data_IF_927441321488
#
_entry.id   IF_927441321488
#
_cell.length_a   1.000
_cell.length_b   1.000
_cell.length_c   1.000
_cell.angle_alpha   90.00
_cell.angle_beta   90.00
_cell.angle_gamma   90.00
#
_symmetry.space_group_name_H-M   'P 1'
#
loop_
_entity.id
_entity.type
_entity.pdbx_description
1 polymer ?
#
# COMPACT_ATOMS: atom_id res chain seq x y z
N UNK A 1 1.62 3.39 10.12
CA UNK A 1 1.12 1.73 11.11
C UNK A 1 2.09 1.55 11.76
N UNK A 2 3.42 1.44 12.01
CA UNK A 2 3.95 1.13 12.86
C UNK A 2 3.80 1.84 14.36
N UNK A 3 4.34 3.04 14.78
CA UNK A 3 3.79 4.15 15.75
C UNK A 3 2.93 3.94 16.13
N UNK A 4 1.33 4.19 15.31
CA UNK A 4 0.27 3.81 15.78
C UNK A 4 0.02 2.56 16.73
N UNK A 5 0.66 1.37 16.71
CA UNK A 5 0.86 0.28 17.35
C UNK A 5 1.41 0.71 19.06
N UNK A 6 2.46 1.44 18.93
CA UNK A 6 3.24 1.80 20.22
C UNK A 6 2.22 3.27 20.76
N UNK A 7 1.79 3.93 19.88
CA UNK A 7 1.24 5.26 20.89
C UNK A 7 -0.32 4.80 21.22
N UNK A 8 -1.10 4.08 20.34
CA UNK A 8 -2.08 3.95 20.62
C UNK A 8 -2.66 2.09 21.40
N UNK A 9 -2.77 1.98 19.59
CA UNK A 9 -3.13 0.33 20.33
C UNK A 9 -2.55 -0.19 21.25
N UNK A 10 -1.33 -1.09 21.76
CA UNK A 10 -0.86 -1.44 22.35
C UNK A 10 -1.04 -1.14 23.96
N UNK A 11 -0.91 0.27 24.33
CA UNK A 11 -1.57 1.21 25.23
C UNK A 11 -3.14 0.74 25.69
N UNK A 12 -3.97 0.92 24.89
CA UNK A 12 -5.77 0.73 24.32
C UNK A 12 -5.74 -0.54 25.07
N UNK A 13 -4.89 -1.39 24.23
CA UNK A 13 -6.28 -2.70 23.94
C UNK A 13 -5.20 -3.62 24.91
N UNK A 14 -3.93 -3.89 25.21
CA UNK A 14 -3.47 -4.84 25.83
C UNK A 14 -3.45 -4.41 27.35
N UNK A 15 -3.92 -5.93 28.36
CA UNK A 15 -4.06 -5.98 29.45
C UNK A 15 -3.08 -5.40 30.41
N UNK A 16 -3.43 -4.57 31.37
CA UNK A 16 -2.82 -3.45 32.12
C UNK A 16 -2.03 -4.27 33.06
N UNK A 17 -2.28 -5.27 33.50
CA UNK A 17 -1.76 -6.05 35.02
C UNK A 17 -0.12 -7.07 34.13
N UNK A 18 -0.08 -7.11 33.02
CA UNK A 18 0.85 -7.84 32.69
C UNK A 18 2.14 -6.64 32.70
N UNK A 19 3.37 -7.02 33.21
CA UNK A 19 4.72 -5.67 33.13
C UNK A 19 5.21 -6.05 31.77
N UNK A 20 5.40 -4.98 31.16
CA UNK A 20 5.53 -4.85 29.91
C UNK A 20 6.86 -4.06 29.68
N UNK A 21 7.94 -4.32 28.42
CA UNK A 21 8.94 -3.34 27.67
C UNK A 21 8.87 -3.65 26.09
N UNK A 22 8.27 -2.15 25.87
CA UNK A 22 7.84 -2.12 24.91
C UNK A 22 8.77 -0.67 24.26
N UNK A 23 9.34 -1.38 22.94
CA UNK A 23 10.04 -0.68 22.24
C UNK A 23 10.20 -0.34 20.34
N UNK A 24 10.44 1.13 20.26
CA UNK A 24 10.38 1.62 19.09
C UNK A 24 12.07 1.19 18.31
N UNK A 25 11.83 0.45 17.03
CA UNK A 25 13.25 0.29 16.39
C UNK A 25 13.23 1.55 15.63
N UNK A 26 14.32 2.24 15.40
CA UNK A 26 14.44 3.35 14.61
C UNK A 26 15.73 2.80 13.63
N UNK A 27 15.69 3.91 12.42
CA UNK A 27 17.13 3.68 11.60
C UNK A 27 17.97 4.68 12.30
N UNK A 28 18.37 5.61 12.66
CA UNK A 28 19.13 6.30 13.17
C UNK A 28 18.63 6.36 14.96
N UNK A 29 19.37 5.81 15.07
CA UNK A 29 19.63 5.65 16.77
C UNK A 29 20.60 6.52 17.15
N UNK A 30 19.57 7.38 18.11
CA UNK A 30 20.62 8.01 19.01
C UNK A 30 20.98 7.51 20.44
N UNK A 31 22.10 8.04 21.32
CA UNK A 31 22.49 6.89 22.66
C UNK A 31 21.23 6.63 23.26
N UNK A 32 20.64 7.28 23.42
CA UNK A 32 19.22 7.05 24.37
C UNK A 32 18.49 5.81 23.86
N UNK A 33 18.13 5.97 22.66
CA UNK A 33 17.26 4.79 21.81
C UNK A 33 18.38 3.40 21.80
N UNK A 34 19.11 3.56 21.97
CA UNK A 34 20.66 2.27 22.06
C UNK A 34 20.18 1.98 23.28
N UNK A 35 20.17 2.21 24.36
CA UNK A 35 20.05 1.93 26.03
C UNK A 35 18.57 1.50 25.95
N UNK A 36 17.79 2.10 25.33
CA UNK A 36 16.09 1.77 25.26
C UNK A 36 16.09 -0.02 24.47
N UNK A 37 16.93 -0.11 23.47
CA UNK A 37 16.56 -0.99 22.86
C UNK A 37 17.88 -2.50 23.77
N UNK A 38 18.82 -2.38 23.72
CA UNK A 38 19.85 -2.87 25.10
C UNK A 38 19.04 -3.25 25.90
N UNK A 39 17.94 -2.48 26.35
CA UNK A 39 17.11 -2.78 27.61
C UNK A 39 16.01 -4.29 27.48
N UNK A 40 15.56 -4.28 26.39
CA UNK A 40 14.99 -5.34 25.66
C UNK A 40 15.64 -7.17 25.96
N UNK A 41 17.38 -6.73 26.63
CA UNK A 41 18.09 -8.30 26.44
C UNK A 41 18.47 -8.27 28.12
N UNK A 42 18.26 -7.11 28.95
CA UNK A 42 18.56 -6.53 30.28
C UNK A 42 17.66 -6.86 31.32
N UNK A 43 16.09 -6.59 31.02
CA UNK A 43 15.41 -6.30 31.71
C UNK A 43 14.33 -7.57 32.35
N UNK A 44 13.53 -7.72 33.45
CA UNK A 44 13.08 -8.80 34.28
C UNK A 44 11.36 -8.57 33.66
N UNK A 45 10.96 -7.56 32.95
CA UNK A 45 9.50 -7.85 32.65
C UNK A 45 8.94 -9.03 32.03
N UNK A 46 7.50 -9.48 32.10
CA UNK A 46 7.32 -10.65 31.98
C UNK A 46 7.16 -10.50 29.86
N UNK A 47 7.00 -9.54 29.83
CA UNK A 47 6.61 -8.83 28.38
C UNK A 47 7.44 -8.21 27.63
N UNK A 48 8.23 -8.39 26.44
CA UNK A 48 9.48 -7.82 25.77
C UNK A 48 8.43 -7.74 24.22
N UNK A 49 8.48 -6.54 24.04
CA UNK A 49 7.44 -6.09 22.54
C UNK A 49 8.55 -5.13 21.87
N UNK A 50 8.99 -5.36 20.51
CA UNK A 50 9.67 -4.71 19.79
C UNK A 50 8.96 -4.55 18.57
N UNK A 51 8.49 -3.38 18.27
CA UNK A 51 7.73 -2.91 16.94
C UNK A 51 8.85 -2.66 15.97
N UNK A 52 9.10 -2.78 14.53
CA UNK A 52 9.44 -1.92 13.36
C UNK A 52 8.65 -1.62 12.60
N UNK A 53 9.48 -0.89 11.71
CA UNK A 53 8.85 -1.13 10.48
C UNK A 53 9.13 -1.67 9.29
N UNK A 54 7.92 -2.50 8.43
CA UNK A 54 8.86 -3.33 7.47
C UNK A 54 9.85 -3.37 6.31
N UNK A 55 10.10 -2.11 6.52
CA UNK A 55 11.26 -1.46 5.73
C UNK A 55 12.70 -1.62 5.95
N UNK A 56 12.61 -1.06 7.47
CA UNK A 56 13.93 -1.64 8.30
C UNK A 56 14.26 -2.52 7.77
N UNK A 57 13.82 -4.17 8.10
CA UNK A 57 13.89 -5.40 7.29
C UNK A 57 13.93 -5.51 6.26
N UNK A 58 14.84 -4.20 5.30
CA UNK A 58 15.15 -4.38 3.88
C UNK A 58 16.51 -3.72 3.98
N UNK A 59 17.22 -3.87 5.49
CA UNK A 59 18.45 -3.23 5.83
C UNK A 59 19.19 -4.38 6.40
N UNK A 60 19.96 -4.61 6.16
CA UNK A 60 21.35 -5.68 7.21
C UNK A 60 21.05 -5.27 8.92
N UNK A 61 21.53 -4.21 8.75
CA UNK A 61 21.32 -3.70 10.39
C UNK A 61 20.06 -3.84 11.29
N UNK A 62 18.88 -3.71 10.70
CA UNK A 62 17.20 -3.59 10.89
C UNK A 62 17.51 -5.51 11.01
N UNK A 63 17.31 -6.69 10.10
CA UNK A 63 17.80 -7.95 10.09
C UNK A 63 18.01 -8.52 11.03
N UNK A 64 19.41 -7.75 11.42
CA UNK A 64 20.37 -8.57 12.48
C UNK A 64 19.83 -7.92 13.81
N UNK A 65 19.36 -7.07 13.93
CA UNK A 65 18.61 -6.62 15.60
C UNK A 65 17.17 -7.52 15.94
N UNK A 66 16.40 -7.59 14.93
CA UNK A 66 15.28 -8.57 14.69
C UNK A 66 15.75 -10.06 14.79
N UNK A 67 16.91 -10.40 14.46
CA UNK A 67 17.40 -11.93 14.52
C UNK A 67 17.84 -12.41 16.07
N UNK A 68 18.61 -11.17 16.03
CA UNK A 68 19.02 -11.27 17.79
C UNK A 68 17.89 -11.29 18.82
N UNK A 69 16.87 -10.16 18.48
CA UNK A 69 15.60 -10.35 19.59
C UNK A 69 14.91 -11.64 19.67
N UNK A 70 14.74 -12.34 18.54
CA UNK A 70 13.99 -13.53 17.92
C UNK A 70 15.02 -14.41 18.87
N UNK A 71 15.98 -14.66 18.58
CA UNK A 71 16.84 -15.63 19.66
C UNK A 71 17.01 -15.56 21.05
N UNK A 72 16.74 -14.58 21.33
CA UNK A 72 17.13 -14.67 22.71
C UNK A 72 15.64 -14.46 23.42
N UNK A 73 14.70 -14.77 23.00
CA UNK A 73 13.06 -14.71 23.44
C UNK A 73 12.33 -16.03 22.48
N UNK A 74 11.75 -16.34 23.92
CA UNK A 74 10.96 -16.88 22.76
C UNK A 74 9.34 -15.76 22.42
N UNK A 75 9.95 -15.56 21.23
CA UNK A 75 8.83 -14.73 20.59
C UNK A 75 7.60 -15.17 19.41
N UNK A 76 6.38 -14.52 19.72
CA UNK A 76 5.66 -14.15 18.06
C UNK A 76 6.35 -13.54 17.53
N UNK A 77 6.50 -13.47 16.11
CA UNK A 77 6.02 -12.53 15.37
C UNK A 77 4.92 -12.48 14.48
N UNK A 78 4.51 -11.20 14.70
CA UNK A 78 3.45 -10.81 13.77
C UNK A 78 3.97 -9.80 12.68
N UNK A 79 2.96 -9.82 11.72
CA UNK A 79 3.23 -8.61 10.16
C UNK A 79 2.35 -8.36 10.29
N UNK A 80 1.94 -7.06 10.38
CA UNK A 80 0.58 -6.01 10.23
C UNK A 80 1.12 -5.71 8.51
N UNK A 81 -0.39 -5.72 8.43
CA UNK A 81 -0.04 -5.03 5.99
C UNK A 81 0.52 -6.14 5.57
N UNK A 82 0.42 -6.80 5.96
CA UNK A 82 1.25 -8.50 5.45
C UNK A 82 1.17 -8.49 3.56
N UNK A 83 0.28 -7.76 3.15
CA UNK A 83 0.64 -7.58 1.64
C UNK A 83 1.90 -6.59 1.18
N UNK A 84 2.70 -6.11 2.62
CA UNK A 84 4.29 -5.94 2.04
C UNK A 84 5.11 -6.82 1.75
N UNK A 85 4.59 -8.18 2.40
CA UNK A 85 5.40 -9.10 1.84
C UNK A 85 5.01 -10.05 1.29
N UNK A 86 3.83 -9.66 0.04
CA UNK A 86 3.28 -10.64 -1.23
C UNK A 86 4.55 -11.07 -2.20
N UNK A 87 5.78 -10.23 -2.72
CA UNK A 87 6.23 -9.84 -3.41
C UNK A 87 7.21 -11.48 -3.48
N UNK A 88 7.32 -12.47 -4.11
CA UNK A 88 8.43 -13.29 -3.16
C UNK A 88 9.97 -12.95 -4.07
N UNK A 89 10.57 -11.76 -4.62
CA UNK A 89 11.86 -11.42 -4.98
C UNK A 89 11.86 -10.64 -4.03
N UNK A 90 11.36 -9.79 -3.75
CA UNK A 90 11.32 -8.43 -3.12
C UNK A 90 12.53 -8.75 -1.54
N UNK A 91 13.64 -7.91 -1.26
CA UNK A 91 14.83 -8.73 -0.45
C UNK A 91 13.69 -8.69 0.85
N UNK A 92 12.88 -7.39 1.59
CA UNK A 92 12.09 -7.68 2.59
C UNK A 92 11.36 -8.89 3.01
N UNK A 93 10.57 -9.46 1.84
CA UNK A 93 9.88 -10.55 1.78
C UNK A 93 10.58 -11.27 2.45
N UNK A 94 11.85 -11.91 1.76
CA UNK A 94 12.93 -12.81 2.05
C UNK A 94 13.20 -12.62 3.37
N UNK A 95 13.59 -11.64 3.87
CA UNK A 95 14.09 -11.31 5.14
C UNK A 95 13.73 -11.95 5.94
N UNK A 96 11.86 -11.14 5.79
CA UNK A 96 11.00 -11.17 7.07
C UNK A 96 10.42 -12.95 7.03
N UNK A 97 10.48 -13.70 5.94
CA UNK A 97 10.35 -15.41 5.61
C UNK A 97 11.32 -15.96 6.81
N UNK A 98 13.04 -15.51 6.26
CA UNK A 98 13.80 -15.95 7.21
C UNK A 98 13.48 -16.10 8.52
N UNK A 99 13.35 -14.49 8.83
CA UNK A 99 12.84 -14.40 10.48
C UNK A 99 12.08 -14.90 11.05
N UNK A 100 10.72 -15.28 10.18
CA UNK A 100 9.59 -16.13 10.78
C UNK A 100 9.76 -17.29 11.18
N UNK A 101 11.29 -18.25 10.45
CA UNK A 101 11.81 -20.09 10.53
C UNK A 101 12.08 -19.34 12.43
N UNK A 102 13.20 -18.74 12.90
CA UNK A 102 13.57 -18.06 14.27
C UNK A 102 12.64 -17.79 15.19
N UNK A 103 10.97 -17.47 15.01
CA UNK A 103 10.37 -17.09 15.69
C UNK A 103 9.57 -18.54 16.01
N UNK A 104 8.82 -18.31 17.13
CA UNK A 104 8.05 -19.71 17.74
C UNK A 104 6.52 -19.61 17.26
N UNK A 105 6.09 -18.82 16.90
CA UNK A 105 4.57 -18.42 16.23
C UNK A 105 4.76 -17.28 15.10
N UNK A 106 3.89 -17.25 14.12
CA UNK A 106 3.70 -16.30 13.22
C UNK A 106 2.35 -15.88 12.86
N UNK A 107 1.90 -14.78 12.75
CA UNK A 107 0.78 -14.10 12.72
C UNK A 107 0.81 -13.34 11.14
N UNK A 108 -0.49 -13.09 10.62
CA UNK A 108 -0.12 -11.82 9.85
C UNK A 108 -1.85 -11.23 10.15
N UNK A 109 -1.94 -9.55 9.71
CA UNK A 109 -2.87 -9.43 9.45
C UNK A 109 -2.87 -8.24 8.47
N UNK A 110 -3.90 -8.25 7.81
CA UNK A 110 -4.15 -7.39 6.48
C UNK A 110 -5.88 -7.37 6.46
N UNK A 111 -6.33 -6.19 6.02
CA UNK A 111 -7.43 -6.15 5.58
C UNK A 111 -7.73 -6.44 4.12
N UNK A 112 -7.00 -7.05 3.52
CA UNK A 112 -7.11 -7.31 1.97
C UNK A 112 -5.87 -8.15 1.52
N UNK A 113 -5.88 -9.83 2.29
CA UNK A 113 -4.37 -10.77 1.67
C UNK A 113 -4.85 -10.64 0.01
N UNK A 114 -5.65 -10.69 -0.79
CA UNK A 114 -5.00 -10.41 -1.92
C UNK A 114 -5.39 -9.32 -2.71
N UNK A 115 -4.85 -8.44 -3.20
CA UNK A 115 -4.59 -7.00 -3.66
C UNK A 115 -4.78 -6.82 -5.22
N UNK A 116 -3.75 -7.76 -5.78
CA UNK A 116 -3.99 -8.12 -7.35
C UNK A 116 -4.09 -9.54 -8.05
N UNK A 117 -3.91 -10.28 -7.30
CA UNK A 117 -4.32 -11.70 -8.03
C UNK A 117 -4.21 -12.77 -6.86
N UNK A 118 -4.60 -14.09 -6.61
CA UNK A 118 -4.31 -14.73 -5.22
C UNK A 118 -3.23 -15.11 -5.26
N UNK A 119 -2.32 -14.75 -6.37
CA UNK A 119 -0.97 -15.26 -6.26
C UNK A 119 -0.36 -14.51 -5.18
N UNK A 120 -0.48 -13.44 -4.62
CA UNK A 120 -0.22 -13.07 -3.38
C UNK A 120 -0.02 -13.20 -2.27
N UNK A 121 -1.06 -14.18 -2.06
CA UNK A 121 -1.03 -15.58 -0.67
C UNK A 121 0.37 -15.96 -0.61
N UNK A 122 0.95 -16.30 -1.33
CA UNK A 122 1.88 -17.40 -1.05
C UNK A 122 3.28 -17.10 -0.33
N UNK A 123 3.94 -16.03 -0.30
CA UNK A 123 4.92 -15.69 0.43
C UNK A 123 4.29 -15.30 1.88
N UNK A 124 3.00 -14.43 1.64
CA UNK A 124 2.33 -14.26 3.29
C UNK A 124 2.20 -15.75 3.87
N UNK A 125 1.24 -16.85 3.17
CA UNK A 125 1.18 -18.14 4.03
C UNK A 125 2.78 -19.06 4.40
N UNK A 126 3.62 -18.57 3.08
CA UNK A 126 5.05 -19.04 4.13
C UNK A 126 5.86 -18.39 4.99
N UNK A 127 5.03 -17.05 5.31
CA UNK A 127 5.47 -16.74 6.73
C UNK A 127 5.11 -17.24 7.58
N UNK A 128 3.80 -17.62 7.07
CA UNK A 128 3.13 -18.29 8.75
C UNK A 128 3.99 -20.12 8.98
N UNK A 129 4.12 -20.24 7.95
CA UNK A 129 4.48 -21.90 7.91
C UNK A 129 4.70 -22.07 6.33
N UNK A 130 6.30 -22.81 6.31
CA UNK A 130 6.89 -23.03 4.79
C UNK A 130 5.92 -24.15 4.32
N UNK A 131 5.29 -23.97 3.17
CA UNK A 131 4.54 -25.33 3.12
C UNK A 131 3.23 -25.27 3.19
N UNK A 132 3.10 -24.14 3.75
CA UNK A 132 1.55 -24.14 4.88
C UNK A 132 0.48 -24.44 3.91
N UNK A 133 0.62 -23.85 2.18
CA UNK A 133 -0.53 -23.78 1.48
C UNK A 133 -0.61 -25.56 0.37
N UNK A 134 0.57 -26.60 0.91
CA UNK A 134 0.83 -27.60 0.52
C UNK A 134 1.37 -27.36 -1.28
N UNK A 135 2.43 -26.57 -1.39
CA UNK A 135 3.35 -26.01 -2.25
C UNK A 135 4.81 -26.23 -2.02
N UNK A 136 5.90 -26.75 -2.36
CA UNK A 136 6.87 -26.21 -1.90
C UNK A 136 7.78 -25.44 -2.50
N UNK A 137 6.97 -24.94 -3.47
CA UNK A 137 7.49 -23.75 -4.65
C UNK A 137 6.70 -22.77 -5.05
N UNK A 138 7.25 -21.52 -5.08
CA UNK A 138 5.85 -20.39 -5.39
C UNK A 138 6.08 -21.08 -7.55
N UNK A 139 6.72 -21.52 -7.90
CA UNK A 139 6.14 -21.74 -9.58
C UNK A 139 5.56 -22.83 -9.24
N UNK A 140 5.40 -24.00 -8.19
CA UNK A 140 4.18 -25.02 -9.00
C UNK A 140 2.83 -24.57 -8.04
N UNK A 141 2.56 -23.90 -6.85
CA UNK A 141 1.48 -22.88 -6.78
C UNK A 141 1.27 -21.91 -7.73
N UNK A 142 1.52 -21.19 -8.20
CA UNK A 142 1.82 -20.53 -9.55
C UNK A 142 0.71 -21.29 -10.87
N UNK A 143 1.27 -22.80 -10.98
CA UNK A 143 1.04 -23.47 -11.76
C UNK A 143 -0.31 -24.37 -11.62
N UNK A 144 -0.61 -23.95 -10.35
CA UNK A 144 -1.73 -24.98 -9.76
C UNK A 144 -2.81 -23.94 -10.07
N UNK A 145 -2.63 -22.65 -9.80
CA UNK A 145 -3.51 -21.23 -9.70
C UNK A 145 -3.69 -20.43 -10.67
N UNK A 146 -2.75 -20.61 -11.45
CA UNK A 146 -3.01 -19.42 -12.89
C UNK A 146 -3.00 -20.17 -13.94
N UNK A 147 -3.53 -19.43 -14.68
CA UNK A 147 -3.40 -19.89 -16.49
C UNK A 147 -2.08 -19.56 -16.91
N UNK A 148 -1.51 -19.98 -17.24
CA UNK A 148 -0.20 -19.44 -18.10
C UNK A 148 -0.55 -20.05 -19.19
N UNK A 149 -0.01 -18.56 -20.07
CA UNK A 149 0.37 -18.48 -22.24
C UNK A 149 1.98 -18.47 -21.92
N UNK A 150 2.62 -19.35 -22.53
CA UNK A 150 3.77 -18.50 -23.02
C UNK A 150 3.79 -17.65 -24.32
N UNK A 151 4.63 -16.63 -23.63
CA UNK A 151 4.59 -15.33 -25.15
C UNK A 151 6.27 -15.51 -25.69
N UNK A 152 6.49 -15.72 -26.95
CA UNK A 152 8.12 -15.24 -27.42
C UNK A 152 8.24 -13.49 -27.81
N UNK A 153 8.64 -13.23 -26.89
CA UNK A 153 9.92 -11.60 -27.35
C UNK A 153 11.39 -11.50 -27.38
N UNK A 154 11.56 -10.95 -28.51
CA UNK A 154 13.19 -10.73 -28.25
C UNK A 154 13.79 -11.94 -28.72
N UNK A 155 13.39 -13.29 -29.16
CA UNK A 155 14.52 -14.26 -28.30
C UNK A 155 14.29 -14.62 -27.52
N UNK A 156 13.18 -14.46 -26.52
CA UNK A 156 13.33 -15.08 -24.72
C UNK A 156 12.06 -15.15 -25.16
N UNK A 157 11.62 -16.84 -24.22
CA UNK A 157 10.39 -17.35 -23.69
C UNK A 157 9.98 -16.56 -22.30
N UNK A 158 8.91 -16.46 -21.87
CA UNK A 158 8.48 -16.28 -20.53
C UNK A 158 6.85 -16.80 -20.21
N UNK A 159 6.60 -16.55 -18.95
CA UNK A 159 4.83 -17.01 -18.95
C UNK A 159 4.39 -15.94 -18.42
N UNK A 160 2.91 -15.81 -19.22
CA UNK A 160 1.90 -14.45 -19.13
C UNK A 160 0.98 -15.14 -18.07
N UNK A 161 0.38 -14.63 -16.97
CA UNK A 161 -0.46 -15.12 -16.31
C UNK A 161 -1.55 -14.40 -17.39
N UNK A 162 -2.56 -14.92 -18.00
CA UNK A 162 -3.88 -14.72 -18.46
C UNK A 162 -5.29 -14.63 -17.47
N UNK A 163 -5.16 -15.30 -16.31
CA UNK A 163 -6.54 -15.66 -15.99
C UNK A 163 -5.97 -16.67 -14.69
N UNK A 164 -7.04 -16.88 -13.34
CA UNK A 164 -6.69 -17.57 -12.48
C UNK A 164 -7.76 -18.95 -12.50
N UNK A 165 -7.56 -20.06 -11.86
CA UNK A 165 -8.28 -20.88 -11.94
C UNK A 165 -8.63 -22.12 -10.44
N UNK A 166 -8.81 -22.81 -10.51
CA UNK A 166 -8.76 -23.52 -8.87
C UNK A 166 -9.43 -22.79 -7.34
N UNK A 167 -9.97 -21.84 -7.69
CA UNK A 167 -10.11 -20.69 -6.62
C UNK A 167 -10.79 -21.39 -5.39
N UNK A 168 -12.11 -22.15 -5.70
CA UNK A 168 -12.52 -22.59 -4.60
C UNK A 168 -11.37 -23.42 -3.45
N UNK A 169 -10.70 -24.40 -4.70
CA UNK A 169 -9.82 -25.36 -3.51
C UNK A 169 -8.50 -24.33 -3.00
N UNK A 170 -8.47 -23.27 -3.39
CA UNK A 170 -7.32 -22.52 -2.91
C UNK A 170 -8.17 -21.68 -1.14
N UNK A 171 -9.49 -21.57 -1.37
CA UNK A 171 -10.05 -20.96 -0.34
C UNK A 171 -10.38 -21.81 0.82
N UNK A 172 -10.40 -23.31 0.45
CA UNK A 172 -10.40 -24.43 1.11
C UNK A 172 -9.15 -24.42 2.07
N UNK A 173 -8.10 -24.44 1.33
CA UNK A 173 -6.73 -24.72 1.83
C UNK A 173 -6.76 -23.46 3.03
N UNK A 174 -6.84 -22.54 2.70
CA UNK A 174 -6.86 -20.86 3.53
C UNK A 174 -7.94 -21.07 4.73
N UNK A 175 -8.97 -21.80 4.83
CA UNK A 175 -9.78 -21.64 5.69
C UNK A 175 -9.29 -21.99 6.84
N UNK A 176 -8.52 -23.11 6.89
CA UNK A 176 -8.85 -23.63 8.57
C UNK A 176 -7.88 -22.80 9.31
N UNK A 177 -6.67 -21.76 8.54
CA UNK A 177 -5.92 -21.41 9.70
C UNK A 177 -6.01 -19.46 9.48
N UNK A 178 -7.30 -19.26 8.86
CA UNK A 178 -7.39 -18.14 8.01
C UNK A 178 -8.68 -17.81 9.09
N UNK A 179 -9.04 -16.51 9.44
CA UNK A 179 -10.52 -16.12 10.39
C UNK A 179 -10.78 -14.07 9.42
N UNK A 180 -11.64 -13.99 9.46
CA UNK A 180 -12.10 -13.37 8.58
C UNK A 180 -13.54 -12.11 8.99
N UNK A 181 -13.30 -11.44 9.42
CA UNK A 181 -14.20 -10.38 10.16
C UNK A 181 -14.42 -8.95 9.36
N UNK A 182 -15.78 -9.07 9.22
CA UNK A 182 -16.29 -7.56 8.17
C UNK A 182 -16.93 -6.87 9.18
N UNK A 183 -16.58 -5.48 9.09
CA UNK A 183 -16.95 -4.25 9.35
C UNK A 183 -18.42 -4.08 9.75
N UNK A 184 -19.07 -4.86 8.76
CA UNK A 184 -20.48 -5.04 8.66
C UNK A 184 -21.26 -6.11 10.11
N UNK A 185 -20.11 -6.79 10.75
CA UNK A 185 -20.57 -8.10 11.87
C UNK A 185 -20.72 -7.44 13.33
N UNK A 186 -19.35 -6.64 12.71
CA UNK A 186 -19.17 -6.28 14.13
C UNK A 186 -19.49 -4.42 14.66
N UNK A 187 -19.36 -3.65 13.50
CA UNK A 187 -19.92 -2.52 13.74
C UNK A 187 -21.22 -2.07 13.47
N UNK A 188 -21.86 -0.89 13.95
CA UNK A 188 -22.97 -0.40 13.54
C UNK A 188 -22.72 0.91 12.62
N UNK A 189 -22.65 0.70 11.56
CA UNK A 189 -22.24 1.81 10.77
C UNK A 189 -23.22 1.87 9.65
N UNK A 190 -23.48 3.33 9.05
CA UNK A 190 -24.74 3.52 8.30
C UNK A 190 -23.99 2.79 6.82
N UNK A 191 -25.06 2.99 6.20
CA UNK A 191 -24.35 1.97 4.46
C UNK A 191 -23.62 3.26 4.07
N UNK A 192 -22.34 2.53 3.08
CA UNK A 192 -22.03 3.52 2.51
C UNK A 192 -22.65 3.82 1.11
N UNK A 193 -22.76 5.54 0.99
CA UNK A 193 -23.09 5.78 0.02
C UNK A 193 -22.08 5.78 -1.53
N UNK A 194 -22.74 6.05 -2.55
CA UNK A 194 -21.57 6.34 -4.14
C UNK A 194 -22.14 7.42 -4.22
N UNK A 195 -21.26 8.53 -4.58
CA UNK A 195 -22.22 9.58 -5.42
C UNK A 195 -21.24 9.45 -6.55
N UNK A 196 -21.31 9.37 -8.49
CA UNK A 196 -20.49 9.86 -8.91
C UNK A 196 -20.89 11.34 -9.53
N UNK A 197 -20.26 12.74 -9.53
CA UNK A 197 -20.25 14.25 -9.95
C UNK A 197 -19.85 14.33 -11.07
N UNK A 198 -20.17 14.33 -12.41
CA UNK A 198 -19.85 14.45 -13.71
C UNK A 198 -19.43 15.93 -14.03
N UNK A 199 -18.43 16.68 -14.20
CA UNK A 199 -18.07 18.17 -14.36
C UNK A 199 -17.44 18.14 -16.19
N UNK A 200 -17.77 19.63 -16.95
CA UNK A 200 -17.89 19.66 -18.04
C UNK A 200 -16.52 19.70 -18.34
N UNK A 201 -15.43 19.57 -19.29
CA UNK A 201 -14.13 20.49 -19.41
C UNK A 201 -14.41 21.86 -19.99
N UNK A 202 -13.81 23.16 -19.72
CA UNK A 202 -14.25 23.98 -20.30
C UNK A 202 -13.12 24.15 -21.44
N UNK A 203 -13.79 25.15 -22.19
CA UNK A 203 -13.67 25.11 -23.53
C UNK A 203 -12.20 25.05 -23.95
N UNK A 204 -11.75 25.50 -23.01
CA UNK A 204 -9.49 25.10 -23.57
C UNK A 204 -9.24 24.20 -23.10
N UNK A 205 -9.81 23.35 -21.88
CA UNK A 205 -9.41 22.01 -21.96
C UNK A 205 -10.03 20.95 -23.12
N UNK A 206 -11.13 21.19 -23.30
CA UNK A 206 -11.98 20.77 -24.24
C UNK A 206 -10.79 20.51 -25.59
N UNK A 207 -10.25 21.89 -25.92
CA UNK A 207 -9.11 22.43 -27.33
C UNK A 207 -7.99 21.38 -26.96
N UNK A 208 -7.60 21.40 -26.04
CA UNK A 208 -5.77 20.71 -25.65
C UNK A 208 -5.87 19.45 -25.56
N UNK A 209 -7.07 18.64 -24.67
CA UNK A 209 -7.41 17.67 -25.09
C UNK A 209 -7.83 16.53 -26.27
N UNK A 210 -8.70 17.33 -27.36
CA UNK A 210 -8.62 17.07 -28.63
C UNK A 210 -7.83 17.14 -29.18
N UNK A 211 -6.60 17.95 -29.08
CA UNK A 211 -5.23 17.91 -29.67
C UNK A 211 -4.10 16.50 -29.12
N UNK A 212 -4.29 17.15 -27.87
CA UNK A 212 -3.16 15.75 -27.09
C UNK A 212 -3.67 14.51 -27.96
N UNK A 213 -5.19 14.27 -27.63
CA UNK A 213 -5.89 12.65 -28.27
C UNK A 213 -5.76 12.70 -29.77
N UNK A 214 -5.45 13.26 -30.67
CA UNK A 214 -5.42 13.45 -31.85
C UNK A 214 -3.89 13.12 -31.87
N UNK A 215 -3.07 13.78 -31.42
CA UNK A 215 -1.36 13.09 -31.31
C UNK A 215 -1.12 12.13 -31.47
N UNK A 216 -1.81 11.67 -30.04
CA UNK A 216 -1.66 10.36 -29.54
C UNK A 216 -1.90 9.36 -30.22
N UNK A 217 -3.15 8.96 -31.18
CA UNK A 217 -3.96 8.59 -32.29
C UNK A 217 -3.14 8.23 -33.54
N UNK A 218 -2.59 9.82 -34.04
CA UNK A 218 -2.04 9.54 -35.26
C UNK A 218 -0.14 8.85 -34.83
N UNK A 219 0.39 9.19 -33.32
CA UNK A 219 1.32 8.38 -33.29
C UNK A 219 1.36 6.82 -33.33
N UNK A 220 0.08 6.08 -32.89
CA UNK A 220 -0.46 4.56 -33.00
C UNK A 220 -0.78 4.27 -34.21
N UNK A 221 -0.79 5.30 -35.25
CA UNK A 221 -1.38 4.59 -36.03
C UNK A 221 0.12 4.57 -37.53
N UNK A 222 1.06 5.25 -36.84
CA UNK A 222 2.53 5.70 -37.28
C UNK A 222 3.33 4.51 -37.01
N UNK A 223 2.57 3.42 -36.14
CA UNK A 223 3.76 2.16 -35.68
C UNK A 223 5.02 2.65 -34.54
N UNK A 224 5.20 4.13 -33.96
CA UNK A 224 6.03 4.27 -33.44
C UNK A 224 5.79 4.52 -31.89
N UNK A 225 4.78 4.37 -31.57
CA UNK A 225 4.31 4.42 -30.38
C UNK A 225 4.78 3.32 -28.97
N UNK A 226 5.79 3.78 -28.28
CA UNK A 226 6.14 2.65 -27.01
C UNK A 226 5.24 2.62 -26.19
N UNK A 227 4.92 1.43 -25.14
CA UNK A 227 3.97 1.61 -24.11
C UNK A 227 4.77 2.65 -23.20
N UNK A 228 6.16 3.48 -22.77
CA UNK A 228 6.55 4.33 -22.01
C UNK A 228 5.79 5.54 -22.86
N UNK A 229 5.84 5.60 -24.30
CA UNK A 229 5.05 6.89 -24.54
C UNK A 229 3.17 7.08 -24.65
N UNK A 230 2.80 6.05 -24.71
CA UNK A 230 1.35 5.70 -24.27
C UNK A 230 1.06 6.30 -23.45
N UNK A 231 1.75 6.16 -22.44
CA UNK A 231 1.43 6.03 -20.85
C UNK A 231 1.51 7.64 -20.54
N UNK A 232 3.26 8.24 -21.13
CA UNK A 232 3.08 9.48 -20.78
C UNK A 232 1.97 10.33 -21.23
N UNK A 233 1.65 10.34 -22.70
CA UNK A 233 0.29 10.61 -22.93
C UNK A 233 -0.85 10.72 -22.10
N UNK A 234 -1.40 9.29 -22.05
CA UNK A 234 -2.22 9.16 -21.11
C UNK A 234 -2.37 10.22 -19.41
N UNK A 235 -1.22 10.19 -18.76
CA UNK A 235 -0.63 10.91 -18.07
C UNK A 235 -0.77 12.30 -18.26
N UNK A 236 -0.39 12.90 -19.88
CA UNK A 236 -0.83 14.40 -20.01
C UNK A 236 -2.11 14.93 -20.50
N UNK A 237 -3.17 13.85 -20.81
CA UNK A 237 -4.81 13.79 -20.57
C UNK A 237 -5.15 14.06 -19.35
N UNK A 238 -4.74 13.24 -18.82
CA UNK A 238 -4.79 13.28 -17.17
C UNK A 238 -5.15 14.91 -16.49
N UNK A 239 -3.61 15.17 -16.47
CA UNK A 239 -2.90 16.61 -16.38
C UNK A 239 -4.55 17.70 -16.37
N UNK A 240 -4.54 17.63 -18.13
CA UNK A 240 -5.33 18.42 -18.70
C UNK A 240 -6.79 18.18 -18.13
N UNK A 241 -7.59 17.15 -17.99
CA UNK A 241 -8.47 17.15 -17.16
C UNK A 241 -8.94 17.68 -15.95
N UNK A 242 -7.44 17.51 -15.22
CA UNK A 242 -7.18 18.16 -13.64
C UNK A 242 -6.78 19.85 -13.60
N UNK A 243 -6.65 20.88 -14.73
CA UNK A 243 -6.82 21.36 -15.45
C UNK A 243 -5.47 22.35 -15.33
N UNK A 244 -4.36 21.35 -15.25
CA UNK A 244 -2.72 21.59 -15.46
C UNK A 244 -2.35 21.24 -16.87
N UNK A 245 -0.92 21.63 -17.22
CA UNK A 245 -0.29 21.09 -17.95
C UNK A 245 1.08 21.18 -17.46
N UNK A 246 2.02 20.30 -17.30
CA UNK A 246 3.92 19.59 -17.16
C UNK A 246 4.12 19.65 -18.74
N UNK A 247 5.33 20.58 -19.00
CA UNK A 247 5.25 21.00 -20.00
C UNK A 247 6.88 20.26 -19.55
N UNK A 248 7.84 19.87 -20.92
CA UNK A 248 8.72 18.97 -20.90
C UNK A 248 10.08 20.08 -20.35
N UNK A 249 10.46 21.20 -20.31
CA UNK A 249 10.74 21.69 -19.30
C UNK A 249 10.82 22.30 -17.83
N UNK A 250 9.68 21.26 -17.37
CA UNK A 250 9.30 21.17 -15.88
C UNK A 250 8.01 22.13 -15.41
N UNK A 251 8.15 23.38 -16.48
CA UNK A 251 7.34 24.53 -15.97
C UNK A 251 5.54 23.88 -16.38
N UNK A 252 4.69 24.20 -15.04
CA UNK A 252 3.47 24.06 -15.22
C UNK A 252 2.48 25.26 -15.26
N UNK A 253 1.57 24.78 -16.45
CA UNK A 253 0.40 25.78 -17.07
C UNK A 253 -0.40 25.63 -16.35
N UNK A 254 -1.30 26.42 -15.76
CA UNK A 254 -2.80 25.90 -15.46
C UNK A 254 -3.56 26.65 -16.60
N UNK A 255 -4.72 25.64 -16.42
CA UNK A 255 -5.90 25.94 -17.66
C UNK A 255 -6.65 25.83 -16.53
N UNK A 256 -8.10 26.60 -17.05
CA UNK A 256 -9.16 27.11 -16.81
C UNK A 256 -10.39 25.77 -16.34
N UNK A 257 -10.75 25.17 -15.49
CA UNK A 257 -11.39 24.15 -15.08
C UNK A 257 -12.43 24.29 -14.09
N UNK A 258 -13.77 23.73 -14.10
CA UNK A 258 -14.62 23.81 -13.42
C UNK A 258 -14.58 23.11 -11.66
N UNK A 259 -13.43 22.19 -11.86
CA UNK A 259 -13.36 21.15 -10.73
C UNK A 259 -13.02 22.08 -9.24
N UNK A 260 -12.21 23.04 -9.11
CA UNK A 260 -12.45 23.75 -8.25
C UNK A 260 -14.13 23.80 -7.30
N UNK A 261 -15.00 24.88 -8.38
CA UNK A 261 -16.07 25.03 -8.21
C UNK A 261 -17.28 24.13 -7.62
N UNK A 262 -16.92 23.03 -8.61
CA UNK A 262 -17.62 21.69 -8.12
C UNK A 262 -17.34 21.21 -6.64
N UNK A 263 -16.15 20.70 -6.09
CA UNK A 263 -15.63 20.72 -5.12
C UNK A 263 -15.96 21.65 -3.84
N UNK A 264 -16.22 22.43 -4.44
CA UNK A 264 -16.44 23.37 -3.51
C UNK A 264 -18.23 23.60 -3.23
N UNK A 265 -19.10 23.40 -3.89
CA UNK A 265 -20.28 22.69 -4.05
C UNK A 265 -20.65 21.59 -3.18
N UNK A 266 -19.90 20.57 -3.80
CA UNK A 266 -19.68 19.49 -2.47
C UNK A 266 -19.08 19.63 -1.10
N UNK A 267 -18.35 20.39 -1.18
CA UNK A 267 -18.15 20.39 0.70
C UNK A 267 -18.83 21.20 1.11
N UNK A 268 -19.69 22.10 0.41
CA UNK A 268 -20.87 23.24 1.23
C UNK A 268 -22.09 22.17 1.81
N UNK A 269 -22.72 20.97 0.86
CA UNK A 269 -23.47 19.67 1.12
C UNK A 269 -22.91 18.93 2.11
N UNK A 270 -21.30 18.92 2.47
CA UNK A 270 -20.76 18.00 3.72
C UNK A 270 -21.04 18.44 5.03
N UNK A 271 -21.83 18.27 5.78
CA UNK A 271 -21.62 18.30 7.13
C UNK A 271 -20.36 17.54 7.77
N UNK A 272 -19.50 18.19 8.40
CA UNK A 272 -18.14 17.56 9.48
C UNK A 272 -17.10 17.70 8.12
N UNK A 273 -16.26 16.48 8.71
CA UNK A 273 -15.00 16.43 8.12
C UNK A 273 -15.31 15.77 6.70
N UNK A 274 -14.06 16.67 5.59
CA UNK A 274 -13.94 15.93 4.40
C UNK A 274 -12.50 15.36 4.09
N UNK A 275 -12.17 14.11 3.43
CA UNK A 275 -11.19 13.68 2.90
C UNK A 275 -11.18 13.74 1.83
N UNK A 276 -9.94 14.37 0.69
CA UNK A 276 -10.11 14.76 -0.56
C UNK A 276 -9.05 14.26 -0.91
N UNK A 277 -8.73 13.37 -2.03
CA UNK A 277 -8.17 12.85 -2.63
C UNK A 277 -7.50 13.30 -3.96
N UNK A 278 -6.64 13.69 -4.32
CA UNK A 278 -5.44 14.25 -5.51
C UNK A 278 -4.24 13.26 -5.90
N UNK A 279 -4.62 13.37 -7.53
CA UNK A 279 -3.60 12.47 -8.00
C UNK A 279 -2.09 13.36 -7.89
N UNK A 280 -2.17 14.05 -8.09
CA UNK A 280 -1.09 15.72 -8.22
C UNK A 280 -0.89 16.33 -7.02
N UNK A 281 0.41 16.80 -7.20
CA UNK A 281 0.73 17.57 -6.27
C UNK A 281 0.31 19.18 -6.31
N UNK A 282 0.29 19.82 -7.86
CA UNK A 282 -0.16 20.64 -8.29
C UNK A 282 -1.65 20.83 -7.97
N UNK A 283 -2.84 19.54 -8.21
CA UNK A 283 -3.82 19.74 -7.73
C UNK A 283 -4.47 20.22 -6.26
N UNK A 284 -3.32 19.15 -5.36
CA UNK A 284 -3.37 19.50 -4.20
C UNK A 284 -3.27 20.75 -3.79
N UNK A 285 -2.21 21.45 -4.12
CA UNK A 285 -1.74 22.96 -3.94
C UNK A 285 -3.44 24.20 -4.50
N UNK A 286 -3.69 23.71 -6.16
CA UNK A 286 -4.86 24.68 -5.99
C UNK A 286 -6.61 24.58 -5.26
N UNK A 287 -6.61 23.00 -4.36
CA UNK A 287 -7.45 22.56 -3.85
C UNK A 287 -7.41 22.97 -2.40
N UNK A 288 -5.93 23.48 -1.82
CA UNK A 288 -5.71 23.95 -0.74
C UNK A 288 -6.04 25.35 -0.43
N UNK A 289 -5.31 26.12 -1.95
CA UNK A 289 -5.49 27.46 -1.86
C UNK A 289 -6.81 27.73 -2.28
N UNK A 290 -8.20 27.26 -2.70
CA UNK A 290 -9.32 27.41 -3.00
C UNK A 290 -10.50 27.51 -2.18
N UNK A 291 -10.08 25.83 -0.59
CA UNK A 291 -10.78 25.86 0.49
C UNK A 291 -10.14 26.87 1.29
N UNK A 292 -8.84 27.56 1.34
CA UNK A 292 -8.28 28.39 2.02
C UNK A 292 -8.76 29.67 2.01
N UNK A 293 -9.03 30.00 0.70
CA UNK A 293 -9.79 31.15 0.33
C UNK A 293 -11.12 31.05 0.96
N UNK A 294 -12.16 30.04 0.60
CA UNK A 294 -13.56 30.12 0.92
C UNK A 294 -13.37 29.96 2.70
N UNK A 295 -12.84 29.12 3.58
CA UNK A 295 -13.35 28.67 4.80
C UNK A 295 -12.38 29.19 5.61
N UNK A 296 -11.31 29.73 5.25
CA UNK A 296 -10.30 30.63 5.87
C UNK A 296 -9.10 29.67 6.37
N UNK A 297 -7.84 30.25 6.69
CA UNK A 297 -6.39 29.54 7.14
C UNK A 297 -6.26 28.24 7.56
N UNK A 298 -7.38 27.64 8.78
CA UNK A 298 -7.42 26.83 9.53
C UNK A 298 -8.30 25.86 9.17
N UNK A 299 -8.69 25.90 7.46
CA UNK A 299 -10.02 24.69 7.25
C UNK A 299 -9.49 23.65 6.43
N UNK A 300 -7.92 23.68 6.29
CA UNK A 300 -7.32 22.58 5.45
C UNK A 300 -6.02 22.20 6.13
N UNK A 301 -5.83 20.58 6.20
CA UNK A 301 -4.46 20.24 6.32
C UNK A 301 -4.53 19.49 4.83
N UNK A 302 -2.63 19.15 4.71
CA UNK A 302 -2.40 18.67 3.42
C UNK A 302 -1.32 17.31 3.90
N UNK A 303 -1.80 15.92 3.78
CA UNK A 303 -0.90 15.24 4.28
C UNK A 303 -0.25 14.17 2.35
N UNK A 304 0.96 14.66 2.45
CA UNK A 304 1.73 14.17 1.24
C UNK A 304 2.91 13.75 1.52
N UNK A 305 3.44 12.29 0.80
CA UNK A 305 4.86 12.38 0.66
C UNK A 305 5.93 13.31 -0.26
#
# INVERSE_FOLDING_TARGET
VYKNWYDQEIPTHMVKHIDKKIVLWQAMISQKQQRELDSLFKTEEDLHILIMNVEALSTQKGVDFAKKFLFSHRALMAVDESTTIKNPDAKRTKSICDLGLASRYNRILTGSPVTKSPLDLYKQCEFLQPELLGFSSYYAFRARFAKLKTMNYGGKSFQLVTGYKNLDELAEIIKPFSERILKKECLDLPPKTYIKRTIQLSTEQQKLYTQMKRMAIAELHGKTMTTATALVQLMRLQQITCGHFKADDGSVKQIKNNRISELLSVLDEVEGKAIIWCHWRHDIQNVVAAITKEYGPRSVVTYYG
#
